data_IF_574682511161
#
_entry.id   IF_574682511161
#
_cell.length_a   1.000
_cell.length_b   1.000
_cell.length_c   1.000
_cell.angle_alpha   90.00
_cell.angle_beta   90.00
_cell.angle_gamma   90.00
#
_symmetry.space_group_name_H-M   'P 1'
#
loop_
_entity.id
_entity.type
_entity.pdbx_description
1 polymer ?
#
# COMPACT_ATOMS: atom_id res chain seq x y z
N UNK A 1 -2.77 -23.75 4.53
CA UNK A 1 -3.10 -22.67 3.73
C UNK A 1 -2.51 -21.50 2.89
N UNK A 2 -1.75 -21.03 3.56
CA UNK A 2 -0.55 -19.91 3.33
C UNK A 2 0.79 -20.22 2.81
N UNK A 3 0.67 -21.63 2.97
CA UNK A 3 1.88 -22.24 2.02
C UNK A 3 1.78 -21.82 0.80
N UNK A 4 2.59 -21.20 -0.20
CA UNK A 4 2.76 -21.15 -1.61
C UNK A 4 1.52 -19.69 -1.58
N UNK A 5 1.91 -18.71 -0.99
CA UNK A 5 1.37 -17.31 -1.08
C UNK A 5 2.46 -16.16 -1.87
N UNK A 6 2.18 -16.02 -3.07
CA UNK A 6 3.19 -15.16 -3.76
C UNK A 6 3.34 -14.30 -3.49
N UNK A 7 3.97 -13.36 -3.06
CA UNK A 7 4.46 -11.93 -2.88
C UNK A 7 4.96 -11.01 -3.70
N UNK A 8 4.12 -10.63 -4.65
CA UNK A 8 4.79 -9.18 -6.09
C UNK A 8 4.59 -7.77 -5.70
N UNK A 9 5.77 -7.34 -5.36
CA UNK A 9 5.62 -6.01 -5.30
C UNK A 9 5.62 -5.41 -6.71
N UNK A 10 4.78 -4.56 -6.91
CA UNK A 10 5.05 -3.65 -8.47
C UNK A 10 4.91 -2.45 -8.48
N UNK A 11 5.93 -1.95 -9.07
CA UNK A 11 5.78 -0.34 -9.37
C UNK A 11 5.49 -0.03 -10.97
N UNK A 12 4.65 0.79 -10.95
CA UNK A 12 4.04 1.61 -12.21
C UNK A 12 5.00 2.70 -13.02
N UNK A 13 5.61 2.52 -14.26
CA UNK A 13 6.15 3.62 -14.99
C UNK A 13 5.62 3.93 -16.04
N UNK A 14 4.18 4.12 -16.19
CA UNK A 14 3.44 5.10 -17.25
C UNK A 14 3.36 6.52 -16.05
N UNK A 15 3.05 7.65 -17.08
CA UNK A 15 2.92 9.20 -16.03
C UNK A 15 1.69 9.45 -16.07
N UNK A 16 0.60 9.06 -16.55
CA UNK A 16 -0.56 9.72 -16.59
C UNK A 16 -1.74 8.86 -15.68
N UNK A 17 -2.75 9.47 -14.96
CA UNK A 17 -3.49 7.90 -14.29
C UNK A 17 -4.12 7.30 -14.96
N UNK A 18 -4.50 7.07 -16.24
CA UNK A 18 -5.30 6.16 -16.65
C UNK A 18 -4.42 5.05 -17.32
N UNK A 19 -2.97 5.52 -17.66
CA UNK A 19 -2.26 4.48 -18.29
C UNK A 19 -1.52 3.55 -16.74
N UNK A 20 -1.48 4.52 -15.90
CA UNK A 20 -1.32 3.55 -14.15
C UNK A 20 -2.31 3.00 -14.35
N UNK A 21 -3.62 3.25 -14.21
CA UNK A 21 -4.72 2.67 -14.08
C UNK A 21 -4.20 1.04 -14.95
N UNK A 22 -4.55 1.57 -16.37
CA UNK A 22 -4.40 0.13 -17.47
C UNK A 22 -3.25 -0.64 -17.36
N UNK A 23 -1.80 -0.27 -16.66
CA UNK A 23 -0.80 -0.48 -16.08
C UNK A 23 -1.03 -2.25 -15.05
N UNK A 24 -1.78 -1.43 -13.78
CA UNK A 24 -2.34 -2.31 -12.83
C UNK A 24 -2.82 -3.10 -13.21
N UNK A 25 -3.99 -3.07 -13.83
CA UNK A 25 -4.90 -3.73 -14.50
C UNK A 25 -4.32 -5.00 -15.25
N UNK A 26 -2.82 -4.90 -16.18
CA UNK A 26 -2.19 -5.72 -16.74
C UNK A 26 -1.78 -6.56 -15.67
N UNK A 27 -0.90 -5.89 -14.76
CA UNK A 27 -0.09 -6.51 -13.88
C UNK A 27 -0.59 -7.42 -12.75
N UNK A 28 -2.28 -7.27 -12.50
CA UNK A 28 -2.93 -7.76 -11.83
C UNK A 28 -3.55 -9.44 -12.30
N UNK A 29 -3.54 -9.15 -13.87
CA UNK A 29 -4.44 -10.19 -15.04
C UNK A 29 -3.03 -11.51 -15.05
N UNK A 30 -1.93 -10.59 -14.90
CA UNK A 30 -0.41 -11.55 -15.77
C UNK A 30 -0.19 -12.59 -14.26
N UNK A 31 -0.59 -11.57 -12.91
CA UNK A 31 -0.44 -12.08 -11.52
C UNK A 31 -0.68 -13.96 -11.48
N UNK A 32 0.18 -14.95 -11.11
CA UNK A 32 -0.60 -15.95 -10.29
C UNK A 32 -1.44 -15.88 -9.34
N UNK A 33 -2.54 -16.89 -9.71
CA UNK A 33 -3.57 -17.04 -8.24
C UNK A 33 -2.76 -17.54 -7.22
N UNK A 34 -3.33 -17.06 -5.89
CA UNK A 34 -2.53 -16.73 -5.25
C UNK A 34 -1.61 -15.80 -4.42
N UNK A 35 -1.76 -14.93 -5.33
CA UNK A 35 -0.92 -13.82 -4.52
C UNK A 35 -1.36 -12.72 -4.01
N UNK A 36 -0.66 -11.82 -3.32
CA UNK A 36 -0.55 -10.53 -2.42
C UNK A 36 0.43 -10.05 -3.86
N UNK A 37 -0.62 -8.88 -4.32
CA UNK A 37 -0.05 -7.86 -5.33
C UNK A 37 0.07 -6.76 -4.18
N UNK A 38 1.19 -5.74 -4.44
CA UNK A 38 1.53 -4.76 -3.36
C UNK A 38 2.21 -3.92 -4.94
N UNK A 39 0.59 -2.54 -4.80
CA UNK A 39 1.11 -1.72 -5.54
C UNK A 39 1.69 -0.32 -4.80
N UNK A 40 2.68 0.76 -5.16
CA UNK A 40 3.31 1.98 -4.58
C UNK A 40 2.00 2.57 -3.91
N UNK A 41 2.52 3.47 -2.92
CA UNK A 41 1.80 4.72 -2.45
C UNK A 41 0.87 5.65 -3.60
N UNK A 42 -0.45 5.80 -3.25
CA UNK A 42 -1.36 6.22 -4.61
C UNK A 42 -0.85 6.22 -6.29
N UNK A 43 -0.22 4.92 -6.13
CA UNK A 43 0.34 4.70 -7.62
C UNK A 43 -0.80 5.28 -8.70
N UNK A 44 -1.76 5.05 -8.44
CA UNK A 44 -2.53 5.75 -9.43
C UNK A 44 -3.20 6.54 -9.91
N UNK A 45 -3.56 7.48 -8.47
CA UNK A 45 -3.76 9.14 -8.34
C UNK A 45 -2.42 10.20 -8.50
N UNK A 46 -1.08 9.72 -8.17
CA UNK A 46 -0.02 10.42 -7.94
C UNK A 46 -0.16 11.44 -6.96
N UNK A 47 0.92 12.26 -6.95
CA UNK A 47 0.36 13.44 -5.85
C UNK A 47 -0.04 14.48 -6.71
N UNK A 48 -0.10 14.82 -8.09
CA UNK A 48 -0.65 15.90 -8.83
C UNK A 48 -2.30 16.49 -7.71
N UNK A 49 -2.19 16.72 -6.69
CA UNK A 49 -3.88 16.98 -6.29
C UNK A 49 -4.46 17.95 -6.95
N UNK A 50 -3.99 18.75 -7.58
CA UNK A 50 -4.24 20.19 -8.58
C UNK A 50 -4.82 19.60 -9.62
N UNK A 51 -4.46 18.80 -10.25
CA UNK A 51 -4.34 18.04 -11.60
C UNK A 51 -5.45 17.18 -11.56
N UNK A 52 -5.40 15.86 -10.10
CA UNK A 52 -5.89 15.27 -10.10
C UNK A 52 -7.68 15.61 -9.43
N UNK A 53 -7.80 16.68 -8.62
CA UNK A 53 -8.89 17.49 -8.66
C UNK A 53 -9.88 18.09 -9.46
N UNK A 54 -8.70 18.77 -10.59
CA UNK A 54 -9.69 19.05 -11.54
C UNK A 54 -9.69 18.55 -12.67
N UNK A 55 -9.65 17.17 -12.79
CA UNK A 55 -9.62 15.83 -13.52
C UNK A 55 -10.96 15.45 -13.44
N UNK A 56 -10.88 14.91 -12.35
CA UNK A 56 -11.99 14.14 -11.52
C UNK A 56 -13.22 15.51 -11.52
N UNK A 57 -13.06 16.84 -10.98
CA UNK A 57 -13.71 17.83 -11.63
C UNK A 57 -15.01 17.84 -12.60
N UNK A 58 -13.80 17.36 -13.94
CA UNK A 58 -14.04 17.90 -15.32
C UNK A 58 -14.68 16.87 -16.37
N UNK A 59 -14.03 15.37 -15.59
CA UNK A 59 -14.38 13.89 -16.15
C UNK A 59 -16.22 13.50 -15.42
N UNK A 60 -16.49 14.19 -14.79
CA UNK A 60 -17.72 13.97 -14.26
C UNK A 60 -18.24 15.74 -14.29
N UNK A 61 -19.21 15.36 -15.01
CA UNK A 61 -20.27 16.63 -14.77
C UNK A 61 -21.31 16.45 -13.31
N UNK A 62 -20.60 17.17 -12.30
CA UNK A 62 -20.47 16.96 -11.08
C UNK A 62 -20.10 15.87 -9.91
N UNK A 63 -18.28 15.95 -10.54
CA UNK A 63 -17.85 14.95 -9.90
C UNK A 63 -17.70 15.23 -8.40
N UNK A 64 -17.49 13.90 -7.85
CA UNK A 64 -17.26 13.95 -6.58
C UNK A 64 -16.08 12.78 -6.53
N UNK A 65 -14.71 12.92 -5.29
CA UNK A 65 -13.83 12.03 -5.10
C UNK A 65 -14.72 10.57 -5.19
N UNK A 66 -15.84 10.32 -4.43
CA UNK A 66 -16.83 9.17 -4.39
C UNK A 66 -16.69 8.11 -5.79
N UNK A 67 -16.94 9.52 -7.08
CA UNK A 67 -17.16 8.66 -8.30
C UNK A 67 -15.49 8.08 -9.16
N UNK A 68 -14.70 8.98 -9.07
CA UNK A 68 -13.25 8.38 -9.43
C UNK A 68 -13.08 7.19 -8.81
N UNK A 69 -13.40 7.21 -7.06
CA UNK A 69 -12.82 5.89 -6.77
C UNK A 69 -13.55 4.65 -6.95
N UNK A 70 -15.12 4.67 -7.17
CA UNK A 70 -16.20 3.98 -7.68
C UNK A 70 -15.59 3.19 -9.48
N UNK A 71 -15.10 4.09 -10.09
CA UNK A 71 -14.60 3.36 -11.68
C UNK A 71 -13.64 3.03 -11.57
N UNK A 72 -12.23 3.38 -10.09
CA UNK A 72 -11.57 2.53 -10.11
C UNK A 72 -11.49 1.24 -9.26
N UNK A 73 -12.29 1.37 -8.46
CA UNK A 73 -12.36 0.05 -7.64
C UNK A 73 -12.76 -1.12 -8.56
N UNK A 74 -14.37 -0.79 -9.67
CA UNK A 74 -14.39 -1.38 -10.89
C UNK A 74 -13.74 -2.09 -11.63
N UNK A 75 -12.60 -1.35 -12.02
CA UNK A 75 -11.82 -1.76 -13.08
C UNK A 75 -10.89 -2.48 -12.48
N UNK A 76 -10.35 -2.18 -10.87
CA UNK A 76 -9.41 -3.45 -10.27
C UNK A 76 -9.94 -4.67 -9.83
N UNK A 77 -11.74 -4.18 -9.38
CA UNK A 77 -12.60 -5.43 -9.33
C UNK A 77 -12.72 -6.99 -10.05
N UNK A 78 -12.79 -6.01 -11.36
CA UNK A 78 -13.09 -7.05 -12.57
C UNK A 78 -11.62 -7.44 -13.20
N UNK A 79 -10.79 -6.84 -12.99
CA UNK A 79 -9.25 -7.65 -12.85
C UNK A 79 -8.44 -8.94 -12.40
N UNK A 80 -9.11 -8.33 -11.02
CA UNK A 80 -8.78 -9.82 -9.37
C UNK A 80 -9.50 -10.88 -9.81
N UNK A 81 -9.22 -12.09 -8.97
CA UNK A 81 -10.31 -12.94 -8.65
C UNK A 81 -10.10 -12.81 -7.48
N UNK A 82 -11.14 -14.37 -6.66
CA UNK A 82 -10.77 -14.10 -5.39
C UNK A 82 -9.89 -14.37 -4.54
N UNK A 83 -8.91 -15.54 -5.76
CA UNK A 83 -7.49 -15.66 -4.61
C UNK A 83 -6.40 -14.80 -5.47
N UNK A 84 -6.44 -13.44 -5.95
CA UNK A 84 -5.71 -12.56 -6.26
C UNK A 84 -5.72 -11.32 -5.43
N UNK A 85 -5.51 -10.87 -4.66
CA UNK A 85 -4.84 -10.13 -3.24
C UNK A 85 -4.39 -8.58 -3.75
N UNK A 86 -5.00 -7.68 -3.92
CA UNK A 86 -4.23 -6.11 -4.08
C UNK A 86 -3.92 -5.23 -2.70
N UNK A 87 -2.86 -4.84 -2.57
CA UNK A 87 -2.22 -3.93 -1.93
C UNK A 87 -2.38 -2.71 -2.50
N UNK A 88 -3.23 -1.58 -1.97
CA UNK A 88 -2.43 -0.23 -2.89
C UNK A 88 -3.25 0.79 -1.68
N UNK A 89 -2.49 1.72 -1.91
CA UNK A 89 -3.31 3.23 -1.47
C UNK A 89 -3.83 3.99 -2.43
N UNK A 90 -4.90 4.50 -1.79
CA UNK A 90 -5.81 5.38 -2.20
C UNK A 90 -6.68 6.39 -1.64
N UNK A 91 -7.18 7.54 -2.22
CA UNK A 91 -7.77 8.96 -1.54
C UNK A 91 -9.16 8.44 -1.01
N UNK A 92 -9.60 8.89 0.44
CA UNK A 92 -10.62 8.49 0.75
C UNK A 92 -11.39 9.34 1.59
N UNK A 93 -12.63 9.79 1.84
CA UNK A 93 -13.22 10.72 2.86
C UNK A 93 -14.28 10.34 3.86
N UNK A 94 -14.31 11.13 4.97
CA UNK A 94 -14.84 10.20 6.31
C UNK A 94 -16.67 10.42 5.60
N UNK A 95 -16.59 10.98 4.75
CA UNK A 95 -18.19 10.90 4.25
C UNK A 95 -18.56 9.67 3.68
N UNK A 96 -17.82 9.15 3.05
CA UNK A 96 -17.94 7.50 2.25
C UNK A 96 -18.49 6.35 3.72
N UNK A 97 -18.05 6.79 4.69
CA UNK A 97 -18.39 6.17 5.85
C UNK A 97 -19.58 6.17 6.12
N UNK A 98 -20.18 7.35 6.01
CA UNK A 98 -21.66 8.17 6.62
C UNK A 98 -22.59 7.70 5.22
N UNK A 99 -22.65 6.84 4.11
CA UNK A 99 -23.10 6.75 3.02
C UNK A 99 -23.80 7.68 1.98
N UNK A 100 -22.65 8.92 2.25
CA UNK A 100 -23.54 10.43 1.28
C UNK A 100 -22.55 10.08 0.27
N UNK A 101 -23.17 9.85 -0.99
CA UNK A 101 -22.75 9.82 -2.32
C UNK A 101 -22.06 11.28 -3.23
N UNK A 102 -22.01 12.57 -2.39
CA UNK A 102 -21.02 13.60 -3.18
C UNK A 102 -20.85 14.44 -2.36
N UNK A 103 -19.06 14.54 -2.99
CA UNK A 103 -18.76 15.75 -1.85
C UNK A 103 -17.88 16.38 -3.29
N UNK A 104 -18.40 17.73 -3.39
CA UNK A 104 -17.81 18.97 -3.68
C UNK A 104 -16.47 19.09 -3.09
N UNK A 105 -15.34 19.18 -3.10
CA UNK A 105 -13.97 19.66 -2.09
C UNK A 105 -14.17 20.70 -2.08
N UNK A 106 -14.92 21.53 -0.92
CA UNK A 106 -14.19 23.20 -0.80
C UNK A 106 -13.29 22.99 0.19
N UNK A 107 -12.11 24.47 0.20
CA UNK A 107 -11.24 24.47 0.98
C UNK A 107 -11.36 24.15 2.71
N UNK A 108 -12.76 24.08 3.11
CA UNK A 108 -13.22 23.63 4.34
C UNK A 108 -13.05 21.87 4.52
N UNK A 109 -13.12 21.39 3.67
CA UNK A 109 -13.24 19.76 3.47
C UNK A 109 -11.98 19.05 3.21
N UNK A 110 -10.80 19.57 2.94
CA UNK A 110 -9.48 18.97 2.73
C UNK A 110 -9.42 18.12 3.99
N UNK A 111 -9.43 18.52 5.06
CA UNK A 111 -9.17 17.59 6.57
C UNK A 111 -9.80 16.60 6.73
N UNK A 112 -11.07 16.23 6.09
CA UNK A 112 -11.49 14.88 5.89
C UNK A 112 -11.10 13.95 4.53
N UNK A 113 -10.12 14.08 3.92
CA UNK A 113 -9.61 13.42 3.05
C UNK A 113 -8.53 12.62 3.38
N UNK A 114 -8.41 11.50 3.37
CA UNK A 114 -7.22 10.43 4.21
C UNK A 114 -6.32 9.81 2.62
N UNK A 115 -5.01 9.47 2.86
CA UNK A 115 -4.40 8.41 2.20
C UNK A 115 -4.82 7.22 2.71
N UNK A 116 -5.11 6.08 2.51
CA UNK A 116 -5.89 5.01 3.04
C UNK A 116 -5.27 3.40 1.94
N UNK A 117 -4.66 3.03 3.03
CA UNK A 117 -3.94 1.94 2.18
C UNK A 117 -5.62 0.55 2.30
N UNK A 118 -5.43 -0.05 1.19
CA UNK A 118 -6.83 -0.76 1.01
C UNK A 118 -6.09 -2.37 0.85
N UNK A 119 -6.07 -3.65 1.54
CA UNK A 119 -6.44 -5.44 0.86
C UNK A 119 -7.03 -5.55 -0.04
N UNK A 120 -8.00 -5.95 -0.57
CA UNK A 120 -8.89 -6.48 -1.32
C UNK A 120 -8.86 -7.48 -2.00
N UNK A 121 -9.91 -7.91 -2.69
CA UNK A 121 -10.07 -9.22 -3.65
C UNK A 121 -11.66 -8.70 -4.50
N UNK A 122 -11.45 -9.56 -5.27
CA UNK A 122 -12.48 -9.48 -6.47
C UNK A 122 -14.44 -9.28 -5.72
N UNK A 123 -13.97 -9.73 -4.46
CA UNK A 123 -15.06 -9.69 -3.47
C UNK A 123 -15.10 -9.37 -2.45
N UNK A 124 -14.18 -9.00 -1.64
CA UNK A 124 -14.06 -8.67 -0.66
C UNK A 124 -12.70 -7.21 -0.10
N UNK A 125 -12.93 -6.73 1.16
CA UNK A 125 -12.15 -6.02 1.76
C UNK A 125 -11.74 -6.62 2.94
N UNK A 126 -10.30 -6.56 2.71
CA UNK A 126 -9.56 -7.59 3.72
C UNK A 126 -9.08 -6.97 5.19
N UNK A 127 -8.70 -5.66 4.95
CA UNK A 127 -8.13 -4.62 5.94
C UNK A 127 -8.21 -3.29 4.95
N UNK A 128 -8.65 -2.36 5.97
CA UNK A 128 -8.19 -0.54 5.37
C UNK A 128 -7.38 0.28 6.91
N UNK A 129 -6.30 1.13 6.39
CA UNK A 129 -5.88 1.92 7.38
C UNK A 129 -5.40 3.14 6.87
N UNK A 130 -5.39 4.54 7.71
CA UNK A 130 -5.02 5.09 7.06
C UNK A 130 -3.65 6.14 7.60
N UNK A 131 -3.08 6.56 6.40
CA UNK A 131 -1.86 6.97 6.80
C UNK A 131 -1.53 7.79 8.09
N UNK A 132 -0.73 7.47 9.08
CA UNK A 132 -0.60 8.46 10.30
C UNK A 132 0.55 9.27 10.53
N UNK A 133 1.41 9.15 9.51
CA UNK A 133 2.29 9.86 9.37
C UNK A 133 2.98 10.69 8.02
N UNK A 134 2.44 12.03 8.15
CA UNK A 134 2.25 12.66 6.52
C UNK A 134 3.43 13.51 6.55
N UNK A 135 3.85 13.45 5.47
CA UNK A 135 5.34 13.59 5.07
C UNK A 135 5.18 15.50 4.85
N UNK A 136 5.26 16.23 5.36
CA UNK A 136 5.06 17.31 5.66
C UNK A 136 5.93 18.31 4.37
N UNK A 137 7.62 17.27 3.73
CA UNK A 137 8.33 18.69 2.55
C UNK A 137 7.03 18.19 1.03
N UNK A 138 6.17 17.27 1.35
CA UNK A 138 4.99 17.26 -0.08
C UNK A 138 4.18 17.95 0.25
N UNK A 139 3.47 18.48 1.16
CA UNK A 139 2.61 19.45 1.87
C UNK A 139 1.33 18.57 1.95
N UNK A 140 1.57 17.48 2.40
CA UNK A 140 0.05 16.04 2.49
C UNK A 140 -0.21 16.60 3.74
N UNK A 141 -0.06 17.23 5.03
CA UNK A 141 -1.19 17.97 6.16
C UNK A 141 -1.68 18.92 5.90
N UNK A 142 -1.62 19.43 4.66
CA UNK A 142 -2.59 20.67 4.05
C UNK A 142 -3.68 20.16 3.32
N UNK A 143 -3.24 18.85 2.91
CA UNK A 143 -4.23 17.51 2.06
C UNK A 143 -5.13 16.68 2.41
N UNK A 144 -4.45 16.16 3.62
CA UNK A 144 -4.72 14.75 3.73
C UNK A 144 -4.74 15.31 5.75
N UNK A 145 -6.18 14.25 6.29
CA UNK A 145 -6.21 14.05 7.56
C UNK A 145 -4.86 13.03 8.16
N UNK A 146 -4.43 12.71 8.94
CA UNK A 146 -3.76 11.76 9.63
C UNK A 146 -4.99 10.92 10.21
N UNK A 147 -4.07 9.30 10.09
CA UNK A 147 -4.90 8.41 10.56
C UNK A 147 -4.18 8.30 12.04
N UNK A 148 -4.55 6.99 12.97
CA UNK A 148 -4.72 6.98 14.31
C UNK A 148 -3.21 6.13 14.25
N UNK A 149 -2.47 6.23 14.73
CA UNK A 149 -0.98 5.52 15.33
C UNK A 149 -1.42 4.13 15.82
N UNK A 150 -2.28 4.22 16.66
CA UNK A 150 -2.96 2.87 17.45
C UNK A 150 -3.34 2.34 16.58
N UNK A 151 -3.95 2.52 15.33
CA UNK A 151 -4.69 1.68 14.18
C UNK A 151 -3.30 0.32 13.44
N UNK A 152 -2.54 0.85 13.89
CA UNK A 152 -1.53 0.45 12.70
C UNK A 152 -0.58 -0.89 13.64
N UNK A 153 -1.40 -2.28 13.53
CA UNK A 153 -1.47 -3.21 14.32
C UNK A 153 -1.43 -4.07 13.17
N UNK A 154 -0.71 -5.62 13.51
CA UNK A 154 -1.22 -6.95 12.67
C UNK A 154 -2.67 -7.40 12.54
N UNK A 155 -2.53 -7.57 11.57
CA UNK A 155 -3.85 -8.36 11.13
C UNK A 155 -4.14 -9.28 10.79
N UNK A 156 -5.02 -10.26 10.73
CA UNK A 156 -4.92 -11.85 10.45
C UNK A 156 -5.55 -11.87 8.90
N UNK A 157 -4.58 -12.63 8.21
CA UNK A 157 -5.20 -12.78 6.85
C UNK A 157 -4.92 -14.34 6.12
N UNK A 158 -5.41 -15.55 5.91
CA UNK A 158 -5.18 -16.47 5.58
C UNK A 158 -3.86 -17.25 6.04
N UNK A 159 -4.59 -17.28 7.46
CA UNK A 159 -3.26 -17.25 9.13
C UNK A 159 -2.24 -17.03 8.91
N UNK A 160 -1.74 -15.71 8.16
CA UNK A 160 -0.82 -15.08 8.34
C UNK A 160 -1.06 -13.47 8.95
N UNK A 161 -0.41 -13.09 10.11
CA UNK A 161 -0.22 -12.11 10.81
C UNK A 161 0.70 -11.08 9.65
N UNK A 162 -0.28 -10.04 9.10
CA UNK A 162 0.52 -8.97 7.99
C UNK A 162 0.02 -7.54 8.85
N UNK A 163 1.38 -6.40 8.79
CA UNK A 163 1.17 -5.09 9.04
C UNK A 163 1.69 -4.41 7.68
N UNK A 164 1.24 -2.93 7.82
CA UNK A 164 1.12 -2.06 6.76
C UNK A 164 1.88 -1.21 7.45
N UNK A 165 3.37 -0.31 6.77
CA UNK A 165 3.28 0.62 6.89
C UNK A 165 3.50 1.64 5.52
N UNK A 166 2.35 2.62 5.72
CA UNK A 166 2.68 3.42 4.55
C UNK A 166 3.68 4.54 4.42
N UNK A 167 4.54 4.60 3.21
CA UNK A 167 5.47 5.16 2.66
C UNK A 167 5.99 6.11 4.27
N UNK A 168 6.33 7.31 4.28
CA UNK A 168 6.74 7.79 5.70
C UNK A 168 7.35 7.39 6.78
N UNK A 169 5.84 6.39 6.89
CA UNK A 169 5.89 5.89 8.46
C UNK A 169 6.94 4.80 8.45
N UNK A 170 7.95 4.53 7.70
CA UNK A 170 8.96 3.36 7.74
C UNK A 170 9.69 3.77 8.09
N UNK A 171 10.05 5.53 8.50
CA UNK A 171 10.99 5.82 9.48
C UNK A 171 10.55 6.28 10.96
N UNK A 172 9.58 5.26 11.16
CA UNK A 172 9.01 5.63 12.62
C UNK A 172 9.48 4.29 13.59
N UNK A 173 10.61 3.98 13.91
CA UNK A 173 10.78 2.86 14.75
C UNK A 173 10.18 1.85 15.56
N UNK A 174 9.14 2.85 16.71
CA UNK A 174 7.86 2.91 17.30
C UNK A 174 7.05 1.83 16.80
N UNK A 175 6.85 2.29 15.41
CA UNK A 175 5.56 1.50 14.53
C UNK A 175 6.12 0.26 14.49
N UNK A 176 7.57 -0.26 13.92
CA UNK A 176 8.35 -1.11 14.43
C UNK A 176 7.72 -2.47 14.81
N UNK A 177 7.95 -1.64 16.59
CA UNK A 177 7.65 -2.31 17.81
C UNK A 177 6.08 -2.92 17.57
N UNK A 178 4.76 -2.08 16.92
CA UNK A 178 3.65 -2.49 17.08
C UNK A 178 3.36 -3.32 15.97
N UNK A 179 4.35 -4.10 14.99
CA UNK A 179 4.37 -4.65 14.14
C UNK A 179 5.19 -6.06 14.25
N UNK A 180 6.10 -6.62 15.28
CA UNK A 180 6.60 -7.28 15.82
C UNK A 180 6.56 -8.82 15.57
N UNK A 181 5.55 -8.88 15.43
CA UNK A 181 4.60 -10.25 15.65
C UNK A 181 4.22 -10.45 14.40
N UNK A 182 4.47 -10.15 13.15
CA UNK A 182 3.85 -10.26 11.61
C UNK A 182 5.06 -10.81 11.11
N UNK A 183 4.46 -11.88 10.13
CA UNK A 183 5.38 -11.88 9.55
C UNK A 183 5.34 -12.20 7.92
N UNK A 184 4.69 -10.92 7.55
CA UNK A 184 4.86 -9.87 6.69
C UNK A 184 4.50 -8.78 6.76
N UNK A 185 5.03 -7.31 6.42
CA UNK A 185 5.27 -6.47 6.30
C UNK A 185 4.76 -5.92 4.90
N UNK A 186 3.49 -4.99 4.51
CA UNK A 186 3.80 -4.25 3.23
C UNK A 186 4.15 -3.21 3.96
N UNK A 187 4.85 -2.44 2.45
CA UNK A 187 5.40 -0.82 2.65
C UNK A 187 5.02 -0.56 1.18
N UNK A 188 3.89 0.32 0.79
CA UNK A 188 3.69 1.22 -0.39
C UNK A 188 4.27 2.52 -0.35
N UNK A 189 5.13 2.97 -1.30
CA UNK A 189 5.58 3.85 -1.01
C UNK A 189 6.29 4.42 -2.53
N UNK A 190 6.21 5.95 -2.22
CA UNK A 190 6.31 6.79 -3.16
C UNK A 190 7.50 7.72 -2.82
N UNK A 191 8.84 7.09 -2.57
CA UNK A 191 9.78 7.92 -1.92
C UNK A 191 10.70 8.74 -3.59
N UNK A 192 11.49 9.45 -3.27
CA UNK A 192 12.35 9.97 -4.51
C UNK A 192 13.64 9.29 -4.31
N UNK A 193 13.83 9.27 -5.87
CA UNK A 193 15.48 8.85 -5.98
C UNK A 193 16.14 9.12 -5.06
N UNK A 194 16.71 10.54 -5.02
CA UNK A 194 17.66 10.85 -4.14
C UNK A 194 17.86 10.50 -2.60
N UNK A 195 16.83 9.39 -2.29
CA UNK A 195 16.43 9.10 -0.70
C UNK A 195 16.39 7.35 -0.89
N UNK A 196 16.36 6.56 -2.24
CA UNK A 196 16.42 5.37 -2.26
C UNK A 196 17.51 4.02 -1.39
N UNK A 197 18.77 4.84 -0.81
CA UNK A 197 19.11 4.03 -0.06
C UNK A 197 18.87 4.26 1.39
N UNK A 198 18.43 5.12 1.11
CA UNK A 198 17.22 5.13 3.40
C UNK A 198 16.34 4.10 2.87
N UNK A 199 16.01 4.41 1.91
CA UNK A 199 14.42 3.61 1.78
C UNK A 199 14.54 2.24 1.93
N UNK A 200 15.58 1.42 1.30
CA UNK A 200 16.57 0.27 1.09
C UNK A 200 16.63 -0.45 2.22
N UNK A 201 17.70 0.53 2.88
CA UNK A 201 18.24 0.43 4.17
C UNK A 201 17.25 0.24 5.43
N UNK A 202 16.18 1.58 4.97
CA UNK A 202 15.17 0.82 6.26
C UNK A 202 14.07 -0.17 6.35
N UNK A 203 13.76 -0.50 4.65
CA UNK A 203 12.93 -2.30 4.33
C UNK A 203 14.05 -2.96 4.78
N UNK A 204 14.79 -2.91 4.92
CA UNK A 204 16.40 -4.30 5.20
C UNK A 204 15.95 -4.12 6.47
N UNK A 205 16.46 -3.28 7.37
CA UNK A 205 16.50 -3.02 8.90
C UNK A 205 15.29 -3.85 9.34
N UNK A 206 14.40 -3.23 8.65
CA UNK A 206 12.62 -3.47 9.35
C UNK A 206 12.22 -5.22 8.87
N UNK A 207 13.07 -5.84 7.92
CA UNK A 207 13.05 -7.35 7.89
C UNK A 207 13.87 -7.89 8.90
N UNK A 208 14.80 -7.46 9.23
CA UNK A 208 15.85 -8.05 10.25
C UNK A 208 15.50 -7.87 11.61
N UNK A 209 15.08 -6.74 11.75
CA UNK A 209 14.84 -6.25 13.36
C UNK A 209 13.25 -7.60 14.00
N UNK A 210 12.20 -7.48 12.80
CA UNK A 210 11.37 -8.00 13.12
C UNK A 210 11.22 -9.86 12.73
N UNK A 211 12.62 -10.37 12.30
CA UNK A 211 12.62 -11.58 11.52
C UNK A 211 11.48 -11.98 10.71
N UNK A 212 11.13 -11.42 9.55
CA UNK A 212 10.09 -11.30 8.68
C UNK A 212 9.77 -10.88 7.27
N UNK A 213 9.14 -11.48 6.43
CA UNK A 213 9.36 -10.70 5.08
C UNK A 213 8.39 -9.12 4.84
N UNK A 214 9.55 -8.11 4.38
CA UNK A 214 8.83 -6.97 3.81
C UNK A 214 8.79 -7.04 2.99
N UNK A 215 7.84 -6.93 2.18
CA UNK A 215 7.49 -6.47 0.71
C UNK A 215 7.00 -5.32 0.44
N UNK A 216 8.01 -4.53 -0.14
CA UNK A 216 8.09 -2.84 -0.62
C UNK A 216 8.14 -2.67 -2.19
N UNK A 217 7.11 -1.72 -2.38
CA UNK A 217 6.85 -1.11 -4.06
C UNK A 217 7.18 0.61 -3.59
N UNK A 218 7.57 0.85 -4.72
CA UNK A 218 7.85 2.22 -4.77
C UNK A 218 7.70 2.94 -6.32
N UNK A 219 6.53 3.58 -6.49
CA UNK A 219 6.82 4.06 -8.16
C UNK A 219 7.30 5.29 -8.61
N UNK A 220 7.22 5.75 -10.08
CA UNK A 220 7.48 7.25 -10.49
C UNK A 220 9.34 7.50 -10.26
N UNK A 221 9.45 8.13 -8.98
CA UNK A 221 11.20 8.65 -9.51
C UNK A 221 11.93 7.75 -8.62
N UNK A 222 11.60 6.74 -7.88
CA UNK A 222 12.27 5.74 -7.42
C UNK A 222 11.27 4.86 -7.87
N UNK A 223 11.40 3.93 -8.88
CA UNK A 223 11.24 2.31 -9.28
C UNK A 223 11.50 1.80 -8.53
N UNK A 224 11.02 1.18 -7.88
CA UNK A 224 11.75 -0.44 -7.23
C UNK A 224 10.63 -0.79 -6.58
N UNK A 225 10.57 -2.08 -6.49
CA UNK A 225 10.05 -3.05 -6.34
C UNK A 225 10.80 -4.70 -5.95
N UNK A 226 10.02 -4.87 -4.54
CA UNK A 226 10.97 -6.34 -4.60
C UNK A 226 10.60 -6.46 -2.41
N UNK A 227 11.20 -7.50 -2.25
CA UNK A 227 11.11 -8.39 -0.96
C UNK A 227 12.68 -8.11 0.02
N UNK A 228 12.38 -8.18 1.19
CA UNK A 228 13.62 -8.13 1.98
C UNK A 228 13.06 -9.39 2.42
N UNK A 229 13.88 -10.45 2.49
CA UNK A 229 13.33 -11.83 3.36
C UNK A 229 13.68 -11.44 4.78
N UNK A 230 12.95 -12.22 5.51
CA UNK A 230 13.71 -12.24 7.38
C UNK A 230 15.06 -12.34 7.39
N UNK A 231 16.31 -13.21 6.60
CA UNK A 231 17.47 -13.13 6.65
C UNK A 231 18.08 -11.72 6.08
N UNK A 232 17.18 -10.59 5.78
CA UNK A 232 17.56 -9.43 5.06
C UNK A 232 18.10 -9.71 3.50
N UNK A 233 17.68 -10.55 3.07
CA UNK A 233 18.22 -11.20 1.19
C UNK A 233 17.05 -10.15 0.34
N UNK A 234 17.95 -9.94 -0.36
CA UNK A 234 16.61 -9.07 -1.24
C UNK A 234 16.11 -10.42 -2.20
N UNK A 235 15.23 -10.74 -2.92
CA UNK A 235 14.81 -10.92 -3.90
C UNK A 235 13.48 -10.10 -4.08
N UNK A 236 13.50 -9.83 -6.00
CA UNK A 236 12.27 -9.38 -6.99
C UNK A 236 11.16 -9.67 -6.33
N UNK A 237 11.18 -11.18 -6.23
CA UNK A 237 9.81 -11.93 -6.16
C UNK A 237 9.55 -12.52 -4.91
N UNK A 238 8.83 -13.44 -4.21
CA UNK A 238 9.25 -14.11 -3.37
C UNK A 238 7.76 -15.10 -3.05
N UNK A 239 7.87 -16.53 -2.84
CA UNK A 239 6.73 -17.18 -2.01
C UNK A 239 6.71 -17.33 -0.85
N UNK A 240 5.83 -16.98 0.07
CA UNK A 240 6.11 -16.77 1.67
C UNK A 240 6.17 -18.40 2.14
N UNK A 241 7.49 -18.54 2.81
CA UNK A 241 7.57 -19.82 3.38
C UNK A 241 7.86 -19.54 4.56
N UNK A 242 7.21 -20.10 5.69
CA UNK A 242 7.24 -19.78 7.73
C UNK A 242 8.34 -20.76 7.65
N UNK A 243 8.88 -21.83 7.21
CA UNK A 243 9.53 -21.90 7.77
C UNK A 243 11.39 -21.37 7.95
N UNK A 244 11.65 -20.12 6.87
CA UNK A 244 12.30 -19.63 6.91
C UNK A 244 12.27 -18.66 7.73
N UNK A 245 11.09 -18.13 8.13
CA UNK A 245 11.01 -16.96 9.29
C UNK A 245 11.26 -17.99 10.81
N UNK A 246 10.80 -19.07 11.10
CA UNK A 246 11.43 -19.84 11.95
C UNK A 246 12.68 -20.14 12.20
N UNK A 247 13.27 -20.89 10.98
CA UNK A 247 14.69 -20.80 10.59
C UNK A 247 15.77 -19.72 10.97
N UNK A 248 15.74 -18.55 10.45
CA UNK A 248 16.11 -16.85 11.42
C UNK A 248 15.75 -16.81 12.59
N UNK A 249 15.00 -17.27 13.08
CA UNK A 249 14.25 -16.96 14.69
C UNK A 249 15.30 -18.12 15.53
N UNK A 250 15.16 -19.20 15.60
CA UNK A 250 16.63 -20.41 15.54
C UNK A 250 17.69 -19.97 15.78
N UNK A 251 17.85 -19.63 14.41
CA UNK A 251 19.80 -19.02 14.68
C UNK A 251 19.95 -17.82 15.23
N UNK A 252 18.83 -16.81 15.49
CA UNK A 252 19.12 -16.07 16.45
C UNK A 252 18.90 -16.08 17.94
N UNK A 253 18.44 -17.49 18.10
CA UNK A 253 17.76 -17.71 19.88
C UNK A 253 16.78 -17.03 20.44
N UNK A 254 15.94 -16.88 19.19
CA UNK A 254 14.34 -16.19 19.36
C UNK A 254 13.15 -16.81 20.12
N UNK A 255 13.59 -17.90 19.38
CA UNK A 255 12.78 -19.16 19.62
C UNK A 255 13.89 -20.67 20.91
#
# INVERSE_FOLDING_TARGET
MSENLNLLPVSLKTKTTNERLDELVKLIEQAPENSIILASELCVSGYDFDGFFSRANRAMLGGSIGSFDAILFEALQEALTPDKFLGLTHLTSLNRAKGLAQISITQAQKNEIYNEFILLNSQNVFYTQNKSKLFRPNLEHEIFAAGDESAIKPFDFKGLKIGVLICFELRFAHLWQQLKDCDVILVPAMWGKAREDAYLTLCKALALANSCYVVAASSLDLEFSGIFLPSGEFEKEAKFDSNLILETKRNLGLL
#
